data_IF_586957784373
#
_entry.id   IF_586957784373
#
_cell.length_a   1.000
_cell.length_b   1.000
_cell.length_c   1.000
_cell.angle_alpha   90.00
_cell.angle_beta   90.00
_cell.angle_gamma   90.00
#
_symmetry.space_group_name_H-M   'P 1'
#
loop_
_entity.id
_entity.type
_entity.pdbx_description
1 polymer ?
#
# COMPACT_ATOMS: atom_id res chain seq x y z
N UNK A 1 0.79 -37.04 5.90
CA UNK A 1 0.79 -37.94 7.28
C UNK A 1 0.38 -37.25 8.04
N UNK A 2 -1.12 -37.29 8.98
CA UNK A 2 -1.85 -36.33 9.74
C UNK A 2 -1.43 -37.30 11.23
N UNK A 3 -0.02 -36.94 11.76
CA UNK A 3 0.45 -38.11 12.53
C UNK A 3 0.79 -36.76 13.94
N UNK A 4 1.34 -35.51 13.97
CA UNK A 4 1.40 -34.48 14.83
C UNK A 4 0.67 -33.95 15.62
N UNK A 5 -0.77 -34.15 15.20
CA UNK A 5 -1.92 -33.03 15.89
C UNK A 5 -2.39 -33.57 17.07
N UNK A 6 -2.40 -35.13 17.00
CA UNK A 6 -2.83 -35.46 18.26
C UNK A 6 -2.74 -35.93 19.44
N UNK A 7 -1.65 -34.96 19.96
CA UNK A 7 -0.83 -35.31 21.03
C UNK A 7 -0.85 -33.55 21.58
N UNK A 8 -1.16 -32.26 21.35
CA UNK A 8 -1.16 -31.12 22.07
C UNK A 8 -1.93 -31.63 23.21
N UNK A 9 -2.00 -31.24 24.55
CA UNK A 9 -2.59 -31.55 25.89
C UNK A 9 -3.67 -30.47 25.36
N UNK A 10 -4.89 -30.91 26.20
CA UNK A 10 -5.98 -30.29 25.96
C UNK A 10 -6.38 -28.71 26.03
N UNK A 11 -5.56 -28.24 26.72
CA UNK A 11 -5.02 -26.74 27.04
C UNK A 11 -4.90 -26.04 26.15
N UNK A 12 -4.60 -26.67 24.95
CA UNK A 12 -3.80 -25.67 24.06
C UNK A 12 -4.80 -25.83 22.39
N UNK A 13 -6.38 -27.06 22.96
CA UNK A 13 -7.30 -26.50 21.77
C UNK A 13 -7.70 -25.15 21.37
N UNK A 14 -7.50 -24.35 20.51
CA UNK A 14 -8.25 -23.05 20.35
C UNK A 14 -9.75 -23.36 19.49
N UNK A 15 -10.81 -23.40 20.68
CA UNK A 15 -12.04 -23.54 19.80
C UNK A 15 -12.80 -22.09 19.36
N UNK A 16 -12.56 -21.98 18.13
CA UNK A 16 -13.89 -20.87 17.56
C UNK A 16 -15.48 -20.84 17.90
N UNK A 17 -15.15 -20.94 19.56
CA UNK A 17 -16.96 -20.60 19.76
C UNK A 17 -16.88 -19.80 21.36
N UNK A 18 -17.32 -18.72 21.47
CA UNK A 18 -17.55 -17.80 22.74
C UNK A 18 -16.85 -18.29 23.58
N UNK A 19 -15.83 -17.99 23.77
CA UNK A 19 -14.83 -18.78 25.12
C UNK A 19 -14.13 -17.48 26.14
N UNK A 20 -14.29 -17.41 27.68
CA UNK A 20 -13.40 -16.87 28.02
C UNK A 20 -11.92 -17.37 28.40
N UNK A 21 -11.03 -16.92 28.03
CA UNK A 21 -9.78 -17.09 27.24
C UNK A 21 -9.46 -17.90 28.51
N UNK A 22 -8.82 -19.24 28.72
CA UNK A 22 -8.79 -20.22 29.68
C UNK A 22 -7.36 -20.25 29.75
N UNK A 23 -6.35 -20.00 29.18
CA UNK A 23 -5.21 -20.16 28.86
C UNK A 23 -4.38 -18.94 29.70
N UNK A 24 -3.45 -18.37 30.93
CA UNK A 24 -2.97 -17.57 31.18
C UNK A 24 -1.93 -17.09 30.38
N UNK A 25 -2.54 -16.25 29.53
CA UNK A 25 -1.84 -15.76 28.12
C UNK A 25 -0.12 -15.31 28.79
N UNK A 26 0.05 -14.33 29.85
CA UNK A 26 1.89 -13.83 30.39
C UNK A 26 1.95 -15.36 30.82
N UNK A 27 2.17 -16.50 30.91
CA UNK A 27 2.57 -17.87 30.64
C UNK A 27 3.13 -18.47 29.73
N UNK A 28 1.87 -18.29 28.89
CA UNK A 28 2.20 -18.93 27.57
C UNK A 28 3.73 -17.88 27.09
N UNK A 29 3.52 -16.58 26.97
CA UNK A 29 4.59 -15.62 26.47
C UNK A 29 5.73 -15.68 27.36
N UNK A 30 5.55 -16.08 28.53
CA UNK A 30 7.27 -16.11 28.72
C UNK A 30 7.57 -17.43 28.26
N UNK A 31 6.82 -18.94 28.23
CA UNK A 31 7.44 -19.92 27.84
C UNK A 31 7.45 -19.67 26.38
N UNK A 32 7.42 -19.19 25.27
CA UNK A 32 7.64 -18.75 24.08
C UNK A 32 8.84 -17.92 24.08
N UNK A 33 9.16 -17.23 24.82
CA UNK A 33 10.30 -16.34 24.88
C UNK A 33 11.65 -17.06 25.18
N UNK A 34 11.11 -17.90 26.72
CA UNK A 34 12.50 -18.84 26.99
C UNK A 34 12.21 -19.69 25.53
N UNK A 35 11.98 -20.63 24.74
CA UNK A 35 12.09 -21.40 23.91
C UNK A 35 13.09 -20.77 23.31
N UNK A 36 12.49 -19.42 22.45
CA UNK A 36 12.77 -18.38 21.39
C UNK A 36 14.43 -18.29 21.33
N UNK A 37 14.41 -18.10 22.78
CA UNK A 37 15.84 -17.61 22.89
C UNK A 37 16.95 -18.66 23.07
N UNK A 38 16.60 -19.78 23.37
CA UNK A 38 17.23 -20.83 23.91
C UNK A 38 17.73 -21.17 22.22
N UNK A 39 19.20 -21.76 22.00
CA UNK A 39 19.23 -21.82 20.22
C UNK A 39 18.80 -23.54 20.26
N UNK A 40 19.29 -24.28 21.09
CA UNK A 40 18.62 -26.08 21.16
C UNK A 40 17.14 -25.92 20.88
N UNK A 41 16.35 -25.65 22.00
CA UNK A 41 14.72 -25.42 21.86
C UNK A 41 14.19 -24.66 20.51
N UNK A 42 14.95 -23.40 20.22
CA UNK A 42 14.29 -22.58 19.30
C UNK A 42 14.84 -23.50 18.05
N UNK A 43 15.93 -24.74 18.04
CA UNK A 43 15.47 -25.32 16.42
C UNK A 43 15.11 -26.07 16.66
N UNK A 44 14.45 -27.07 17.95
CA UNK A 44 13.78 -28.39 18.01
C UNK A 44 12.37 -27.71 18.12
N UNK A 45 11.93 -26.58 18.84
CA UNK A 45 10.60 -26.53 18.79
C UNK A 45 10.03 -24.96 18.25
N UNK A 46 11.26 -23.85 17.94
CA UNK A 46 10.87 -22.51 17.28
C UNK A 46 9.04 -22.15 16.40
N UNK A 47 9.54 -23.15 15.37
CA UNK A 47 8.23 -23.23 14.47
C UNK A 47 6.90 -23.42 15.29
N UNK A 48 7.06 -24.21 15.87
CA UNK A 48 5.54 -24.35 16.67
C UNK A 48 5.15 -23.68 17.67
N UNK A 49 6.06 -23.17 18.65
CA UNK A 49 5.76 -21.99 19.60
C UNK A 49 5.69 -20.33 18.47
N UNK A 50 6.57 -20.53 17.67
CA UNK A 50 5.84 -18.88 16.97
C UNK A 50 4.35 -19.38 16.11
N UNK A 51 3.79 -20.18 15.86
CA UNK A 51 2.51 -20.79 15.04
C UNK A 51 1.51 -20.31 16.78
N UNK A 52 2.26 -20.98 17.63
CA UNK A 52 1.44 -20.52 19.09
C UNK A 52 1.59 -19.16 19.22
N UNK A 53 2.39 -18.34 19.17
CA UNK A 53 2.50 -17.29 18.96
C UNK A 53 1.56 -16.56 18.41
N UNK A 54 1.49 -16.79 16.91
CA UNK A 54 0.56 -15.91 15.98
C UNK A 54 -0.59 -16.67 16.67
N UNK A 55 -1.44 -17.44 16.81
CA UNK A 55 -2.26 -17.32 16.93
C UNK A 55 -2.78 -16.94 18.29
N UNK A 56 -1.96 -16.63 19.67
CA UNK A 56 -2.40 -15.72 20.85
C UNK A 56 -2.49 -14.43 20.31
N UNK A 57 -1.37 -13.37 19.29
CA UNK A 57 -1.41 -12.53 18.90
C UNK A 57 -2.73 -12.23 17.92
N UNK A 58 -3.16 -12.86 17.50
CA UNK A 58 -4.51 -12.73 16.83
C UNK A 58 -6.22 -12.34 17.57
N UNK A 59 -5.85 -13.27 18.76
CA UNK A 59 -7.00 -12.88 20.12
C UNK A 59 -6.91 -11.76 21.02
N UNK A 60 -7.72 -10.65 20.18
CA UNK A 60 -7.47 -9.28 21.12
C UNK A 60 -7.74 -9.04 22.29
N UNK A 61 -8.29 -10.44 23.39
CA UNK A 61 -8.73 -10.29 24.34
C UNK A 61 -7.15 -10.90 25.29
N UNK A 62 -6.03 -11.02 24.85
CA UNK A 62 -4.74 -11.59 25.15
C UNK A 62 -3.81 -10.27 25.01
N UNK A 63 -4.30 -8.92 24.69
CA UNK A 63 -3.33 -8.44 24.26
C UNK A 63 -3.13 -7.45 25.32
N UNK A 64 -4.11 -7.05 26.38
CA UNK A 64 -3.67 -6.17 27.25
C UNK A 64 -2.90 -7.58 28.76
N UNK A 65 -3.08 -8.75 28.17
CA UNK A 65 -2.08 -10.00 29.23
C UNK A 65 -0.76 -10.28 28.83
N UNK A 66 -0.37 -9.80 28.23
CA UNK A 66 1.01 -9.46 27.51
C UNK A 66 1.81 -8.34 28.42
N UNK A 67 3.06 -8.45 29.30
CA UNK A 67 3.87 -7.48 30.04
C UNK A 67 4.28 -6.69 29.23
N UNK A 68 4.38 -5.37 29.47
CA UNK A 68 5.13 -4.46 28.45
C UNK A 68 6.80 -4.98 28.25
N UNK A 69 7.34 -5.79 29.20
CA UNK A 69 8.53 -5.89 28.59
C UNK A 69 8.67 -7.00 27.92
N UNK A 70 7.56 -8.03 27.72
CA UNK A 70 7.24 -9.05 26.76
C UNK A 70 7.18 -8.77 25.32
N UNK A 71 6.76 -7.85 25.34
CA UNK A 71 6.35 -6.60 23.57
C UNK A 71 7.41 -6.42 23.14
N UNK A 72 8.51 -6.00 23.96
CA UNK A 72 9.70 -5.81 23.62
C UNK A 72 10.72 -6.46 23.09
N UNK A 73 10.70 -7.47 23.84
CA UNK A 73 11.64 -8.84 24.10
C UNK A 73 11.08 -9.77 22.55
N UNK A 74 9.82 -10.00 22.33
CA UNK A 74 8.99 -10.29 21.40
C UNK A 74 9.52 -9.70 19.40
N UNK A 75 9.40 -8.41 19.75
CA UNK A 75 9.91 -7.83 18.61
C UNK A 75 10.99 -8.06 18.37
N UNK A 76 12.31 -7.87 19.30
CA UNK A 76 13.91 -8.13 19.41
C UNK A 76 13.68 -9.40 18.65
N UNK A 77 13.61 -10.54 19.50
CA UNK A 77 13.45 -11.65 19.09
C UNK A 77 13.05 -12.26 17.61
N UNK A 78 11.64 -11.39 17.43
CA UNK A 78 11.38 -11.97 16.17
C UNK A 78 12.06 -10.69 14.76
N UNK A 79 12.60 -10.01 15.12
CA UNK A 79 13.68 -8.94 13.93
C UNK A 79 14.79 -10.36 13.83
N UNK A 80 15.28 -10.60 15.06
CA UNK A 80 16.52 -11.97 15.00
C UNK A 80 16.62 -12.63 14.28
N UNK A 81 15.37 -13.31 14.61
CA UNK A 81 14.87 -14.54 13.61
C UNK A 81 14.28 -14.12 12.09
N UNK A 82 14.16 -13.16 12.16
CA UNK A 82 13.62 -12.84 10.62
C UNK A 82 15.21 -12.53 9.79
N UNK A 83 16.05 -11.72 10.33
CA UNK A 83 17.47 -12.43 9.88
C UNK A 83 18.66 -13.16 9.92
N UNK A 84 18.05 -14.41 10.93
CA UNK A 84 18.81 -15.45 10.85
C UNK A 84 17.69 -16.35 10.86
N UNK A 85 17.22 -17.00 10.04
CA UNK A 85 16.14 -17.85 10.28
C UNK A 85 16.70 -19.62 10.61
N UNK A 86 16.19 -19.99 11.44
CA UNK A 86 16.52 -21.56 11.60
C UNK A 86 16.07 -21.89 10.18
N UNK A 87 16.50 -23.23 9.93
CA UNK A 87 16.37 -23.98 8.30
C UNK A 87 15.13 -24.82 7.75
N UNK A 88 13.85 -24.56 8.81
CA UNK A 88 12.65 -24.78 8.67
C UNK A 88 11.63 -23.56 8.71
N UNK A 89 12.26 -22.14 8.96
CA UNK A 89 11.53 -21.17 9.43
C UNK A 89 11.27 -20.35 8.32
N UNK A 90 10.07 -20.11 8.01
CA UNK A 90 10.22 -19.52 6.71
C UNK A 90 10.09 -17.87 6.86
N UNK A 91 10.65 -17.18 6.21
CA UNK A 91 10.52 -15.53 6.38
C UNK A 91 9.34 -15.36 6.76
N UNK A 92 8.40 -15.39 5.59
CA UNK A 92 7.27 -14.90 5.58
C UNK A 92 6.29 -15.18 7.00
N UNK A 93 6.11 -16.55 7.57
CA UNK A 93 5.80 -16.51 8.66
C UNK A 93 6.33 -15.54 9.93
N UNK A 94 7.22 -15.33 9.86
CA UNK A 94 7.86 -14.35 11.13
C UNK A 94 7.35 -12.89 10.75
N UNK A 95 8.02 -12.50 9.21
CA UNK A 95 7.36 -11.41 8.91
C UNK A 95 5.96 -11.16 9.32
N UNK A 96 4.86 -12.19 9.32
CA UNK A 96 3.15 -11.78 9.51
C UNK A 96 3.06 -11.84 11.27
N UNK A 97 4.28 -12.48 11.97
CA UNK A 97 3.86 -12.38 13.80
C UNK A 97 4.54 -10.76 13.89
N UNK A 98 5.82 -10.39 12.69
CA UNK A 98 5.92 -9.21 13.24
C UNK A 98 5.01 -7.77 12.96
N UNK A 99 4.26 -8.44 11.96
CA UNK A 99 3.01 -7.89 11.94
C UNK A 99 2.01 -7.45 13.35
N UNK A 100 1.95 -8.49 13.49
CA UNK A 100 0.96 -8.48 14.64
C UNK A 100 1.64 -8.11 15.78
N UNK A 101 2.89 -8.03 16.25
CA UNK A 101 3.73 -7.62 17.15
C UNK A 101 3.64 -5.82 17.23
N UNK A 102 3.83 -5.81 15.97
CA UNK A 102 3.60 -4.14 16.04
C UNK A 102 1.91 -3.81 16.29
N UNK A 103 1.15 -4.16 15.20
CA UNK A 103 -0.29 -4.16 15.17
C UNK A 103 -0.87 -3.98 16.33
N UNK A 104 -0.36 -5.07 17.50
CA UNK A 104 -1.38 -5.15 19.04
C UNK A 104 -0.12 -4.10 20.08
N UNK A 105 0.84 -4.69 19.79
CA UNK A 105 1.97 -3.93 21.50
C UNK A 105 2.19 -2.51 21.12
N UNK A 106 2.35 -1.85 20.04
CA UNK A 106 2.30 -0.51 19.79
C UNK A 106 1.42 -0.16 20.78
N UNK A 107 -0.06 0.00 20.79
CA UNK A 107 -1.08 0.57 21.74
C UNK A 107 -0.44 0.15 23.29
N UNK A 108 0.28 -1.31 23.51
CA UNK A 108 0.48 -1.65 24.73
C UNK A 108 1.65 -1.42 25.55
N UNK A 109 2.70 -0.94 24.40
CA UNK A 109 3.86 -0.66 25.27
C UNK A 109 5.03 0.23 23.98
N UNK A 110 5.82 1.04 24.99
CA UNK A 110 6.66 1.88 24.00
C UNK A 110 7.74 1.18 22.86
N UNK A 111 7.08 0.55 21.81
CA UNK A 111 7.45 0.09 20.47
C UNK A 111 8.30 1.05 19.63
N UNK A 112 7.27 2.13 19.91
CA UNK A 112 7.96 3.43 18.56
C UNK A 112 9.40 3.18 18.57
N UNK A 113 9.95 3.80 19.73
CA UNK A 113 11.41 4.05 19.39
C UNK A 113 12.41 2.87 19.12
N UNK A 114 11.56 1.67 19.47
CA UNK A 114 12.56 0.21 19.23
C UNK A 114 12.13 -0.09 17.35
N UNK A 115 11.03 0.13 17.15
CA UNK A 115 10.82 0.05 16.16
C UNK A 115 11.50 0.88 14.87
N UNK A 116 11.40 2.33 15.00
CA UNK A 116 12.35 3.24 14.41
C UNK A 116 13.39 2.86 14.77
N UNK A 117 14.14 2.18 15.01
CA UNK A 117 15.84 1.34 15.27
C UNK A 117 15.90 0.35 13.88
N UNK A 118 14.49 -0.52 13.76
CA UNK A 118 14.70 -1.36 13.05
C UNK A 118 14.74 -1.29 11.38
N UNK A 119 13.90 -0.24 11.21
CA UNK A 119 14.05 0.70 9.52
C UNK A 119 15.33 -0.03 8.77
N UNK A 120 16.40 0.58 9.14
CA UNK A 120 17.64 -0.49 8.22
C UNK A 120 17.71 -1.84 7.97
N UNK A 121 16.72 -2.73 9.04
CA UNK A 121 16.36 -4.22 8.76
C UNK A 121 15.23 -4.46 7.64
N UNK A 122 14.21 -3.47 8.51
CA UNK A 122 13.06 -3.76 7.09
C UNK A 122 13.69 -3.32 5.61
N UNK A 123 14.06 -2.23 5.36
CA UNK A 123 14.73 -1.84 3.99
C UNK A 123 15.04 -2.99 3.53
N UNK A 124 16.90 -3.41 4.15
CA UNK A 124 17.02 -4.72 3.63
C UNK A 124 16.39 -5.82 3.23
N UNK A 125 14.80 -5.78 3.65
CA UNK A 125 14.06 -7.39 3.69
C UNK A 125 13.50 -6.98 2.31
N UNK A 126 13.12 -5.48 2.10
CA UNK A 126 13.07 -5.66 0.41
C UNK A 126 13.77 -5.40 -0.64
N UNK A 127 15.07 -4.96 -0.30
CA UNK A 127 16.43 -5.13 -1.11
C UNK A 127 16.62 -6.39 -1.57
N UNK A 128 16.66 -7.73 -0.64
CA UNK A 128 16.42 -9.06 -0.99
C UNK A 128 16.10 -9.66 -2.40
N UNK A 129 16.94 -9.79 -3.06
CA UNK A 129 16.97 -10.02 -4.30
C UNK A 129 15.79 -11.39 -4.95
N UNK A 130 15.76 -11.98 -3.95
CA UNK A 130 14.89 -13.34 -4.31
C UNK A 130 13.46 -12.93 -3.30
N UNK A 131 13.13 -11.68 -2.96
CA UNK A 131 11.91 -11.31 -2.74
C UNK A 131 10.90 -11.57 -3.73
N UNK A 132 11.32 -10.76 -5.00
CA UNK A 132 10.61 -11.28 -6.57
C UNK A 132 9.69 -12.32 -6.39
N UNK A 133 10.26 -13.44 -6.14
CA UNK A 133 9.71 -14.79 -5.85
C UNK A 133 8.98 -15.38 -5.01
N UNK A 134 8.53 -14.86 -4.37
CA UNK A 134 8.21 -14.92 -2.61
C UNK A 134 7.11 -14.40 -2.34
N UNK A 135 5.70 -14.75 -3.05
CA UNK A 135 4.32 -13.38 -3.05
C UNK A 135 4.07 -13.91 -1.44
N UNK A 136 3.75 -14.71 -0.70
CA UNK A 136 3.25 -15.03 0.88
C UNK A 136 4.56 -13.94 1.29
N UNK A 137 5.95 -13.77 1.36
CA UNK A 137 6.75 -13.22 1.71
C UNK A 137 6.73 -11.39 1.43
N UNK A 138 6.27 -11.11 0.08
CA UNK A 138 5.59 -10.12 -0.70
C UNK A 138 4.59 -9.12 0.26
N UNK A 139 3.49 -9.93 0.37
CA UNK A 139 2.36 -9.73 1.07
C UNK A 139 2.97 -9.46 2.57
N UNK A 140 3.24 -10.09 3.28
CA UNK A 140 3.78 -9.53 4.88
C UNK A 140 4.50 -8.63 5.43
N UNK A 141 5.30 -8.66 4.37
CA UNK A 141 6.64 -7.88 4.48
C UNK A 141 5.37 -6.21 3.95
N UNK A 142 5.09 -6.19 3.29
CA UNK A 142 3.99 -5.05 2.44
C UNK A 142 3.03 -4.89 3.76
N UNK A 143 2.28 -5.82 4.39
CA UNK A 143 1.17 -5.71 5.68
C UNK A 143 2.39 -5.00 6.58
N UNK A 144 3.60 -5.51 6.86
CA UNK A 144 4.05 -4.90 7.85
C UNK A 144 4.78 -3.71 7.88
N UNK A 145 5.05 -3.22 6.95
CA UNK A 145 5.73 -2.02 6.27
C UNK A 145 4.34 -0.63 6.31
N UNK A 146 3.38 -1.24 6.40
CA UNK A 146 1.95 -0.51 6.08
C UNK A 146 1.57 0.16 7.48
N UNK A 147 1.87 -1.48 8.70
CA UNK A 147 1.30 -0.91 9.99
C UNK A 147 1.98 -0.31 10.88
N UNK A 148 3.95 -0.69 10.57
CA UNK A 148 4.81 0.29 10.86
C UNK A 148 5.24 1.98 10.68
N UNK A 149 4.61 2.11 9.81
CA UNK A 149 4.05 3.33 8.91
C UNK A 149 3.02 3.86 9.58
N UNK A 150 2.13 3.72 10.18
CA UNK A 150 0.61 4.02 10.54
C UNK A 150 1.10 4.18 11.62
N UNK A 151 1.85 2.58 12.74
CA UNK A 151 1.94 3.51 14.05
C UNK A 151 3.02 5.01 14.26
N UNK A 152 4.17 4.82 13.60
CA UNK A 152 4.92 5.71 13.75
C UNK A 152 4.56 7.10 13.25
N UNK A 153 3.85 7.53 12.01
CA UNK A 153 3.39 8.73 10.94
C UNK A 153 3.06 9.54 12.15
N UNK A 154 2.78 9.15 13.14
CA UNK A 154 1.99 10.72 14.10
C UNK A 154 3.68 10.86 15.16
N UNK A 155 4.07 10.12 15.50
CA UNK A 155 6.13 10.69 16.08
C UNK A 155 6.69 10.74 15.24
N UNK A 156 6.71 9.99 14.44
CA UNK A 156 8.03 10.10 13.93
C UNK A 156 7.92 10.35 11.94
N UNK A 157 6.91 11.30 11.71
CA UNK A 157 6.93 11.30 10.63
C UNK A 157 7.99 11.70 9.75
N UNK A 158 9.25 12.01 9.72
CA UNK A 158 10.36 12.65 9.45
C UNK A 158 11.01 10.76 8.89
N UNK A 159 10.89 10.23 9.79
CA UNK A 159 11.77 9.30 9.64
C UNK A 159 10.71 8.03 8.92
N UNK A 160 9.55 8.35 9.25
CA UNK A 160 8.89 7.39 8.08
C UNK A 160 8.72 7.88 6.60
N UNK A 161 8.94 9.07 6.47
CA UNK A 161 9.11 9.51 5.12
C UNK A 161 10.63 8.80 4.85
N UNK A 162 11.77 8.97 5.42
CA UNK A 162 12.64 8.52 4.87
C UNK A 162 12.54 7.18 4.71
N UNK A 163 11.75 6.04 5.38
CA UNK A 163 12.01 4.92 5.06
C UNK A 163 10.77 4.48 3.92
N UNK A 164 9.89 5.46 3.51
CA UNK A 164 9.01 5.20 2.59
C UNK A 164 9.86 5.00 1.38
N UNK A 165 10.92 6.47 1.39
CA UNK A 165 11.68 6.97 0.29
C UNK A 165 12.60 5.88 0.07
N UNK A 166 13.10 5.29 1.17
CA UNK A 166 13.85 3.90 0.69
C UNK A 166 13.63 2.55 0.40
N UNK A 167 12.06 2.12 0.51
CA UNK A 167 11.78 1.39 0.15
C UNK A 167 10.62 1.34 -1.40
N UNK A 168 10.19 2.39 -1.27
CA UNK A 168 9.03 3.00 -2.89
C UNK A 168 9.67 2.23 -3.44
N UNK A 169 10.64 2.62 -4.29
CA UNK A 169 11.16 1.37 -5.59
C UNK A 169 11.16 0.30 -5.48
N UNK A 170 10.81 -0.66 -4.81
CA UNK A 170 11.28 -1.80 -4.45
C UNK A 170 9.83 -2.65 -4.54
N UNK A 171 8.83 -1.52 -3.50
CA UNK A 171 7.42 -1.73 -3.58
C UNK A 171 6.88 -2.05 -5.08
N UNK A 172 7.04 -0.53 -5.79
CA UNK A 172 6.80 -0.37 -6.84
C UNK A 172 7.02 -1.82 -8.22
N UNK A 173 8.18 -2.35 -8.15
CA UNK A 173 8.98 -3.45 -8.60
C UNK A 173 8.49 -4.65 -8.50
N UNK A 174 6.95 -4.87 -7.36
CA UNK A 174 6.28 -5.84 -6.66
C UNK A 174 5.11 -5.89 -7.67
N UNK A 175 4.75 -4.86 -8.17
CA UNK A 175 3.98 -4.73 -9.53
C UNK A 175 3.46 -5.66 -10.46
N UNK A 176 2.51 -6.80 -10.64
CA UNK A 176 2.47 -7.46 -11.51
C UNK A 176 0.46 -7.18 -11.61
N UNK A 177 0.28 -7.53 -12.97
CA UNK A 177 -1.06 -7.70 -13.30
C UNK A 177 -1.75 -8.72 -13.61
N UNK A 178 -1.93 -9.30 -12.29
CA UNK A 178 -2.32 -10.47 -12.29
C UNK A 178 -3.68 -10.66 -11.58
N UNK A 179 -5.18 -10.70 -12.19
CA UNK A 179 -6.61 -11.41 -11.70
C UNK A 179 -7.13 -11.79 -10.79
N UNK A 180 -6.49 -13.06 -10.78
CA UNK A 180 -6.47 -13.64 -9.06
C UNK A 180 -5.17 -13.49 -8.36
N UNK A 181 -5.23 -12.58 -7.21
CA UNK A 181 -4.23 -12.27 -6.44
C UNK A 181 -4.61 -12.77 -5.06
N UNK A 182 -4.14 -14.32 -4.59
CA UNK A 182 -4.33 -14.81 -3.56
C UNK A 182 -4.34 -13.53 -2.49
N UNK A 183 -2.79 -13.35 -2.20
CA UNK A 183 -2.32 -12.27 -1.36
C UNK A 183 -2.97 -10.73 -1.18
N UNK A 184 -3.44 -10.54 -1.75
CA UNK A 184 -3.96 -9.15 -2.20
C UNK A 184 -2.72 -8.30 -2.23
N UNK A 185 -1.89 -8.80 -2.86
CA UNK A 185 -0.57 -8.03 -2.65
C UNK A 185 -0.46 -6.92 -3.38
N UNK A 186 -1.61 -6.26 -4.51
CA UNK A 186 -1.90 -5.54 -5.44
C UNK A 186 -2.70 -4.73 -4.79
N UNK A 187 -3.49 -4.53 -3.82
CA UNK A 187 -4.00 -4.09 -2.76
C UNK A 187 -3.40 -3.41 -1.60
N UNK A 188 -2.29 -3.95 -1.21
CA UNK A 188 -1.45 -3.85 0.12
C UNK A 188 -0.09 -2.93 -0.71
N UNK A 189 -0.04 -3.29 -2.01
CA UNK A 189 0.88 -2.19 -2.61
C UNK A 189 0.54 -0.75 -2.81
N UNK A 190 -0.71 -0.31 -3.19
CA UNK A 190 -1.26 0.55 -3.56
C UNK A 190 -1.93 0.86 -1.97
N UNK A 191 -2.31 0.76 -0.76
CA UNK A 191 -2.28 0.95 0.77
C UNK A 191 -0.99 1.60 0.61
N UNK A 192 0.03 0.94 0.71
CA UNK A 192 1.40 1.35 1.37
C UNK A 192 1.83 3.14 0.34
N UNK A 193 1.41 2.54 -1.06
CA UNK A 193 2.03 4.35 -2.04
C UNK A 193 1.01 4.98 -1.32
N UNK A 194 -0.49 4.61 -0.84
CA UNK A 194 -1.62 6.11 -0.41
C UNK A 194 -1.24 6.42 0.60
N UNK A 195 -0.72 5.70 1.67
CA UNK A 195 0.30 6.24 2.85
C UNK A 195 1.35 6.86 2.58
N UNK A 196 2.08 6.79 1.86
CA UNK A 196 3.22 7.60 1.12
C UNK A 196 2.92 9.20 0.38
N UNK A 197 1.77 8.81 0.34
CA UNK A 197 1.21 10.25 -0.41
C UNK A 197 0.44 11.27 0.64
N UNK A 198 0.19 10.23 1.86
CA UNK A 198 -0.27 11.40 3.07
C UNK A 198 0.26 11.82 3.78
N UNK A 199 1.85 10.96 3.86
CA UNK A 199 2.97 10.79 4.58
C UNK A 199 3.69 12.38 4.00
N UNK A 200 3.83 12.36 2.76
CA UNK A 200 4.72 13.56 2.12
C UNK A 200 3.41 14.42 1.63
N UNK A 201 2.34 14.82 1.06
CA UNK A 201 1.60 15.42 0.78
C UNK A 201 0.26 15.50 1.90
N UNK A 202 0.62 15.88 3.02
CA UNK A 202 -0.97 15.79 3.49
C UNK A 202 -2.27 16.95 2.93
N UNK A 203 -2.85 16.31 2.95
CA UNK A 203 -4.37 16.69 2.17
C UNK A 203 -4.27 17.65 1.17
N UNK A 204 -3.10 17.26 0.13
CA UNK A 204 -2.76 17.24 -1.29
C UNK A 204 -1.72 18.78 -1.23
N UNK A 205 -1.00 19.19 -0.52
CA UNK A 205 -0.10 20.13 -0.16
C UNK A 205 0.85 20.04 -0.40
N UNK A 206 1.67 20.42 -1.54
CA UNK A 206 2.68 20.45 -2.46
C UNK A 206 4.09 20.43 -1.73
N UNK A 207 5.30 20.43 -2.62
CA UNK A 207 7.04 20.33 -1.97
C UNK A 207 6.28 22.35 -2.23
N UNK A 208 6.99 22.96 -1.01
CA UNK A 208 6.84 24.31 -0.94
C UNK A 208 6.18 24.73 -0.01
N UNK A 209 5.18 24.01 0.56
CA UNK A 209 3.86 24.19 1.23
C UNK A 209 4.45 23.79 2.77
N UNK A 210 4.12 24.65 3.61
CA UNK A 210 4.36 23.83 5.25
C UNK A 210 4.17 22.87 5.73
N UNK A 211 3.16 22.10 5.24
CA UNK A 211 2.75 21.24 6.14
C UNK A 211 3.71 19.82 5.24
N UNK A 212 3.73 20.27 3.94
CA UNK A 212 4.64 18.86 2.87
C UNK A 212 5.72 18.10 3.31
N UNK A 213 6.29 17.33 3.09
CA UNK A 213 7.51 17.30 3.62
C UNK A 213 8.21 16.09 2.90
N UNK A 214 9.66 15.97 2.82
CA UNK A 214 10.30 14.72 1.81
C UNK A 214 11.62 14.62 2.92
N UNK A 215 12.02 13.63 3.11
CA UNK A 215 13.25 13.78 3.44
C UNK A 215 14.30 14.01 2.66
N UNK A 216 13.99 13.75 1.30
CA UNK A 216 14.85 13.98 0.14
C UNK A 216 13.91 14.40 -0.88
N UNK A 217 13.56 15.49 -1.25
CA UNK A 217 12.77 15.87 -2.45
C UNK A 217 12.99 15.57 -4.13
N UNK A 218 14.46 15.68 -4.36
CA UNK A 218 14.86 15.19 -5.35
C UNK A 218 14.39 13.59 -5.68
N UNK A 219 14.37 12.65 -4.39
CA UNK A 219 14.27 10.96 -4.44
C UNK A 219 12.78 11.05 -4.64
N UNK A 220 12.30 11.63 -3.72
CA UNK A 220 10.74 11.86 -3.81
C UNK A 220 10.07 12.04 -4.74
N UNK A 221 10.31 13.31 -5.89
CA UNK A 221 9.97 13.50 -7.02
C UNK A 221 10.25 12.73 -8.16
N UNK A 222 11.25 11.34 -8.47
CA UNK A 222 11.53 10.80 -8.85
C UNK A 222 10.80 9.63 -8.60
N UNK A 223 10.58 9.24 -7.40
CA UNK A 223 9.16 8.05 -6.88
C UNK A 223 8.27 8.10 -7.23
N UNK A 224 7.78 9.72 -7.32
CA UNK A 224 6.42 10.24 -7.39
C UNK A 224 5.98 9.73 -9.25
N UNK A 225 6.91 10.45 -9.89
CA UNK A 225 6.97 9.95 -11.40
C UNK A 225 6.73 8.27 -11.57
N UNK A 226 7.51 7.69 -10.61
CA UNK A 226 7.33 6.11 -10.91
C UNK A 226 5.56 5.88 -10.36
N UNK A 227 5.17 6.44 -9.21
CA UNK A 227 4.16 6.35 -8.52
C UNK A 227 2.98 6.42 -9.81
N UNK A 228 3.02 7.38 -10.19
CA UNK A 228 2.17 7.78 -11.21
C UNK A 228 2.47 7.30 -12.79
N UNK A 229 3.46 6.39 -13.30
CA UNK A 229 3.74 5.70 -14.58
C UNK A 229 2.99 4.11 -13.80
N UNK A 230 3.02 3.85 -12.81
CA UNK A 230 2.65 2.92 -12.14
C UNK A 230 0.75 2.81 -12.18
N UNK A 231 0.50 3.91 -12.36
CA UNK A 231 -1.26 4.15 -11.91
C UNK A 231 -1.87 4.66 -13.60
N UNK A 232 -0.68 5.26 -14.21
CA UNK A 232 -1.33 5.04 -15.74
C UNK A 232 -1.07 3.65 -16.08
N UNK A 233 -0.06 2.95 -15.87
CA UNK A 233 -0.19 1.33 -16.87
C UNK A 233 -1.96 1.02 -16.36
N UNK A 234 -1.50 0.71 -14.83
CA UNK A 234 -3.01 0.39 -14.43
C UNK A 234 -4.33 0.99 -14.52
N UNK A 235 -4.51 2.39 -14.90
CA UNK A 235 -5.59 2.60 -15.79
C UNK A 235 -5.63 2.31 -17.26
N UNK A 236 -4.76 2.25 -17.52
CA UNK A 236 -4.96 1.27 -19.55
C UNK A 236 -5.08 -0.37 -19.06
N UNK A 237 -4.46 -0.77 -17.79
CA UNK A 237 -4.86 -2.35 -17.92
C UNK A 237 -6.48 -2.51 -17.53
N UNK A 238 -6.70 -1.73 -17.19
CA UNK A 238 -8.40 -2.04 -16.31
C UNK A 238 -9.17 -1.77 -17.58
N UNK A 239 -8.81 -0.24 -18.28
CA UNK A 239 -9.20 -0.33 -19.92
C UNK A 239 -9.61 -1.28 -20.27
N UNK A 240 -7.76 -1.79 -20.87
CA UNK A 240 -8.12 -2.99 -21.86
C UNK A 240 -8.83 -4.64 -20.91
N UNK A 241 -9.31 -4.79 -19.80
CA UNK A 241 -9.75 -5.71 -19.91
C UNK A 241 -10.93 -6.13 -19.62
N UNK A 242 -11.82 -5.09 -19.70
CA UNK A 242 -13.18 -5.07 -20.16
C UNK A 242 -14.05 -5.60 -19.09
N UNK A 243 -13.64 -5.32 -17.73
CA UNK A 243 -14.13 -6.48 -16.29
C UNK A 243 -15.62 -5.75 -16.46
N UNK A 244 -16.62 -7.19 -16.38
CA UNK A 244 -17.90 -6.82 -15.91
C UNK A 244 -18.08 -6.09 -14.94
N UNK A 245 -17.39 -5.62 -13.95
CA UNK A 245 -17.55 -5.00 -12.99
C UNK A 245 -16.84 -3.70 -13.18
N UNK A 246 -17.75 -3.01 -13.31
CA UNK A 246 -17.01 -1.60 -13.30
C UNK A 246 -17.20 -0.64 -12.55
N UNK A 247 -16.31 -1.11 -11.55
CA UNK A 247 -15.15 -0.59 -10.41
C UNK A 247 -14.51 -0.45 -9.85
N UNK A 248 -13.36 0.72 -9.97
CA UNK A 248 -11.72 0.75 -9.09
C UNK A 248 -11.89 0.47 -8.16
N UNK A 249 -10.96 -0.32 -7.64
CA UNK A 249 -10.45 -0.93 -6.41
C UNK A 249 -10.26 0.43 -5.61
N UNK A 250 -11.16 0.65 -4.84
CA UNK A 250 -10.98 2.05 -3.53
C UNK A 250 -9.69 2.71 -3.28
N UNK A 251 -8.75 2.33 -2.41
CA UNK A 251 -7.74 2.09 -2.17
C UNK A 251 -6.80 2.79 -4.13
N UNK A 252 -7.20 1.98 -4.99
CA UNK A 252 -6.61 2.36 -6.03
C UNK A 252 -6.73 3.77 -6.55
N UNK A 253 -8.39 4.10 -6.52
CA UNK A 253 -8.65 5.12 -7.23
C UNK A 253 -8.52 6.08 -6.27
N UNK A 254 -8.12 6.53 -4.67
CA UNK A 254 -7.80 7.14 -3.83
C UNK A 254 -5.99 7.42 -4.53
N UNK A 255 -5.13 6.57 -4.53
CA UNK A 255 -4.25 6.91 -4.78
C UNK A 255 -4.07 7.23 -5.87
N UNK A 256 -4.48 7.21 -6.90
CA UNK A 256 -4.92 7.84 -8.56
C UNK A 256 -4.91 9.25 -8.41
N UNK A 257 -6.39 9.70 -7.05
CA UNK A 257 -6.52 11.46 -7.21
C UNK A 257 -4.49 11.78 -6.45
N UNK A 258 -4.82 11.12 -5.47
CA UNK A 258 -3.74 11.99 -4.79
C UNK A 258 -2.19 12.04 -6.03
N UNK A 259 -1.92 11.03 -6.43
CA UNK A 259 -0.80 11.22 -7.26
C UNK A 259 -1.09 11.85 -8.53
N UNK A 260 -2.18 12.20 -8.91
CA UNK A 260 -2.66 12.85 -10.14
C UNK A 260 -2.73 14.50 -9.72
N UNK A 261 -3.19 14.62 -8.73
CA UNK A 261 -3.48 16.20 -7.82
C UNK A 261 -1.94 16.97 -7.77
N UNK A 262 -0.81 16.20 -7.57
CA UNK A 262 0.84 16.16 -7.49
C UNK A 262 1.64 16.78 -8.91
N UNK A 263 0.91 15.35 -9.86
CA UNK A 263 1.79 15.62 -11.15
C UNK A 263 0.79 16.74 -12.12
N UNK A 264 0.06 17.01 -12.04
CA UNK A 264 -0.97 17.90 -12.72
C UNK A 264 -0.58 19.11 -12.71
N UNK A 265 -0.41 19.51 -11.54
CA UNK A 265 0.10 21.14 -10.81
C UNK A 265 1.59 21.05 -10.93
N UNK A 266 2.03 20.07 -10.92
CA UNK A 266 3.84 20.76 -11.11
C UNK A 266 4.20 21.18 -12.26
N UNK A 267 2.79 21.30 -13.58
CA UNK A 267 3.34 21.78 -14.82
C UNK A 267 3.97 21.73 -15.35
N UNK A 268 4.96 20.02 -15.22
CA UNK A 268 5.99 19.11 -16.32
C UNK A 268 4.51 18.49 -16.99
N UNK A 269 4.44 19.06 -17.62
CA UNK A 269 3.52 18.14 -18.58
C UNK A 269 3.65 16.80 -19.50
N UNK A 270 4.93 16.92 -19.23
CA UNK A 270 5.87 15.99 -19.80
C UNK A 270 7.06 15.04 -18.99
N UNK A 271 6.49 14.29 -18.64
CA UNK A 271 7.72 13.12 -17.79
C UNK A 271 8.29 12.42 -19.21
N UNK A 272 9.34 12.85 -19.33
CA UNK A 272 10.38 11.77 -20.16
C UNK A 272 10.94 11.19 -18.81
N UNK A 273 10.16 9.76 -19.24
CA UNK A 273 10.60 8.67 -18.34
C UNK A 273 11.80 8.07 -18.91
N UNK A 274 12.54 9.38 -19.18
CA UNK A 274 14.00 8.87 -20.41
C UNK A 274 14.87 9.11 -19.13
N UNK A 275 15.57 7.72 -18.95
CA UNK A 275 16.77 6.92 -18.58
C UNK A 275 16.68 7.40 -16.72
N UNK A 276 16.57 6.30 -15.87
CA UNK A 276 17.08 6.06 -14.36
C UNK A 276 17.61 4.51 -14.59
N UNK A 277 18.32 3.97 -15.50
CA UNK A 277 18.47 3.19 -15.62
C UNK A 277 20.42 3.00 -14.61
N UNK A 278 20.20 2.92 -13.31
CA UNK A 278 21.48 2.49 -12.70
C UNK A 278 20.64 1.44 -11.89
N UNK A 279 19.96 0.23 -12.91
CA UNK A 279 20.29 -1.21 -11.93
C UNK A 279 20.62 -1.82 -12.71
N UNK A 280 21.80 -2.99 -12.64
CA UNK A 280 21.97 -4.01 -12.88
C UNK A 280 21.59 -4.67 -14.52
N UNK A 281 22.42 -5.05 -15.35
CA UNK A 281 21.70 -5.72 -16.24
C UNK A 281 21.99 -7.55 -15.28
N UNK A 282 20.46 -7.41 -14.98
CA UNK A 282 20.70 -9.17 -14.85
C UNK A 282 18.96 -9.44 -14.55
N UNK A 283 17.91 -8.78 -14.98
CA UNK A 283 16.61 -9.55 -15.13
C UNK A 283 15.84 -9.47 -16.70
N UNK A 284 15.87 -10.34 -17.32
CA UNK A 284 15.20 -9.94 -18.87
C UNK A 284 13.38 -10.66 -18.63
N UNK A 285 13.00 -9.10 -18.23
CA UNK A 285 11.33 -9.07 -18.58
C UNK A 285 11.19 -8.18 -19.17
N UNK A 286 10.12 -8.28 -20.31
CA UNK A 286 9.70 -7.34 -21.37
C UNK A 286 8.95 -6.09 -20.76
N UNK A 287 9.63 -4.80 -20.44
CA UNK A 287 8.51 -3.69 -20.13
C UNK A 287 7.79 -3.48 -21.70
N UNK A 288 6.72 -3.42 -21.60
CA UNK A 288 6.08 -2.90 -22.87
C UNK A 288 6.50 -1.18 -23.17
N UNK A 289 6.22 -0.89 -24.43
CA UNK A 289 6.82 -0.22 -25.28
C UNK A 289 6.83 1.11 -24.48
N UNK A 290 7.49 2.11 -24.60
CA UNK A 290 7.63 3.56 -23.72
C UNK A 290 6.80 4.16 -23.96
N UNK A 291 5.55 4.51 -23.10
CA UNK A 291 4.76 5.47 -23.41
C UNK A 291 5.02 6.92 -23.16
N UNK A 292 4.90 7.93 -24.25
CA UNK A 292 5.20 9.45 -23.55
C UNK A 292 3.82 9.28 -22.56
N UNK A 293 3.80 10.01 -21.17
CA UNK A 293 2.82 9.97 -19.90
C UNK A 293 2.47 11.49 -20.34
N UNK A 294 1.63 11.80 -20.79
CA UNK A 294 1.35 13.17 -21.00
C UNK A 294 0.39 12.98 -19.64
N UNK A 295 1.10 14.45 -18.61
CA UNK A 295 0.53 14.56 -17.51
C UNK A 295 -0.45 16.20 -17.89
N UNK A 296 -1.66 16.54 -16.79
CA UNK A 296 -2.32 17.20 -17.21
C UNK A 296 -4.14 16.69 -17.05
N UNK A 297 -4.98 17.60 -16.51
CA UNK A 297 -6.73 17.39 -17.38
C UNK A 297 -6.91 17.33 -18.83
N UNK A 298 -5.70 17.78 -19.70
CA UNK A 298 -6.02 17.82 -20.81
C UNK A 298 -5.89 16.64 -21.63
N UNK A 299 -4.65 15.75 -21.03
CA UNK A 299 -4.39 14.37 -21.27
C UNK A 299 -5.84 13.62 -21.35
N UNK A 300 -6.40 13.73 -19.55
CA UNK A 300 -7.19 12.96 -20.17
C UNK A 300 -8.52 13.23 -20.77
N UNK A 301 -8.90 14.72 -21.07
CA UNK A 301 -10.13 15.06 -22.10
C UNK A 301 -9.62 14.52 -23.65
N UNK A 302 -8.39 14.26 -24.08
CA UNK A 302 -7.65 13.71 -25.08
C UNK A 302 -8.31 12.34 -25.12
N UNK A 303 -7.90 11.54 -24.00
CA UNK A 303 -8.41 10.59 -23.83
C UNK A 303 -9.72 10.04 -23.91
N UNK A 304 -10.48 10.84 -23.06
CA UNK A 304 -11.96 10.99 -24.12
C UNK A 304 -13.01 11.15 -24.90
N UNK A 305 -12.10 11.84 -25.78
CA UNK A 305 -12.51 12.57 -27.21
C UNK A 305 -12.08 11.80 -27.86
N UNK A 306 -11.84 10.48 -27.59
CA UNK A 306 -11.23 10.07 -29.11
C UNK A 306 -12.25 8.97 -29.76
N UNK A 307 -12.49 8.86 -30.84
CA UNK A 307 -14.14 8.18 -31.42
C UNK A 307 -14.13 6.57 -31.69
N UNK A 308 -15.18 6.34 -30.98
CA UNK A 308 -15.43 4.82 -31.30
C UNK A 308 -14.98 4.23 -29.90
N UNK A 309 -14.48 4.75 -28.57
CA UNK A 309 -14.23 4.14 -27.36
C UNK A 309 -15.27 4.37 -26.30
N UNK A 310 -16.32 4.75 -26.59
CA UNK A 310 -17.59 5.43 -25.19
C UNK A 310 -17.82 3.62 -23.85
N UNK A 311 -17.33 2.90 -24.53
CA UNK A 311 -17.56 1.45 -23.39
C UNK A 311 -16.15 1.89 -22.62
N UNK A 312 -15.29 2.43 -23.25
CA UNK A 312 -13.97 1.91 -22.14
C UNK A 312 -13.29 2.74 -21.02
N UNK A 313 -13.95 4.17 -21.62
CA UNK A 313 -13.43 5.37 -21.19
C UNK A 313 -13.75 5.73 -19.72
N UNK A 314 -14.68 4.41 -18.99
CA UNK A 314 -15.25 4.81 -17.35
C UNK A 314 -14.56 4.53 -16.48
N UNK A 315 -12.89 3.95 -16.57
CA UNK A 315 -12.11 4.15 -15.15
C UNK A 315 -11.38 5.96 -15.04
N UNK A 316 -11.18 6.40 -16.57
CA UNK A 316 -10.70 7.78 -16.58
C UNK A 316 -11.70 8.83 -16.12
N UNK A 317 -13.18 8.33 -16.40
CA UNK A 317 -14.22 9.75 -15.90
C UNK A 317 -14.22 9.01 -14.09
N UNK A 318 -14.31 8.02 -13.62
CA UNK A 318 -14.31 7.70 -12.38
C UNK A 318 -13.30 7.96 -11.71
N UNK A 319 -11.73 8.31 -12.13
CA UNK A 319 -10.89 9.00 -11.82
C UNK A 319 -10.93 11.19 -12.15
N UNK A 320 -11.81 10.89 -12.85
CA UNK A 320 -11.78 12.48 -13.17
C UNK A 320 -13.01 12.87 -11.92
N UNK A 321 -14.05 12.26 -12.13
CA UNK A 321 -15.25 12.78 -10.93
C UNK A 321 -14.85 12.89 -9.74
N UNK A 322 -13.66 11.66 -8.68
CA UNK A 322 -12.93 11.78 -7.76
C UNK A 322 -12.30 13.07 -7.28
N UNK A 323 -11.24 13.46 -8.59
CA UNK A 323 -10.67 14.03 -8.56
C UNK A 323 -10.90 15.45 -8.49
N UNK A 324 -12.18 15.69 -8.85
CA UNK A 324 -12.95 16.88 -8.76
C UNK A 324 -13.46 17.28 -7.76
N UNK A 325 -14.20 16.59 -7.71
CA UNK A 325 -14.89 15.83 -5.82
C UNK A 325 -13.72 16.28 -4.70
N UNK A 326 -12.65 15.85 -5.00
CA UNK A 326 -11.71 16.26 -4.02
C UNK A 326 -10.71 17.63 -3.66
N UNK A 327 -10.22 17.72 -4.82
CA UNK A 327 -9.44 18.98 -5.28
C UNK A 327 -9.91 19.80 -6.08
N UNK A 328 -11.06 20.88 -5.83
CA UNK A 328 -11.95 21.37 -7.02
C UNK A 328 -11.05 22.02 -7.74
N UNK A 329 -9.99 22.95 -7.32
CA UNK A 329 -8.65 23.86 -8.24
C UNK A 329 -8.33 23.06 -9.15
N UNK A 330 -8.31 21.96 -8.84
CA UNK A 330 -7.51 21.59 -10.01
C UNK A 330 -7.70 22.27 -11.62
N UNK A 331 -9.15 22.23 -11.93
CA UNK A 331 -9.61 22.68 -12.77
C UNK A 331 -9.15 23.92 -13.14
N UNK A 332 -8.67 24.43 -14.25
CA UNK A 332 -8.33 25.56 -14.13
C UNK A 332 -9.15 26.49 -15.62
N UNK A 333 -9.46 27.98 -15.60
CA UNK A 333 -10.13 27.97 -16.15
C UNK A 333 -10.26 27.68 -17.52
N UNK A 334 -9.18 27.42 -18.34
CA UNK A 334 -8.88 26.77 -19.59
C UNK A 334 -9.50 25.74 -20.40
N UNK A 335 -9.93 24.71 -19.29
CA UNK A 335 -9.88 23.07 -19.10
C UNK A 335 -11.15 22.92 -19.12
N UNK A 336 -12.20 24.47 -18.75
CA UNK A 336 -13.47 24.01 -18.98
C UNK A 336 -14.65 23.65 -20.29
N UNK A 337 -14.05 24.80 -20.77
CA UNK A 337 -14.69 24.65 -22.46
C UNK A 337 -14.59 23.14 -23.12
N UNK A 338 -13.42 22.96 -23.16
CA UNK A 338 -12.82 21.15 -24.07
C UNK A 338 -13.70 20.17 -22.57
N UNK A 339 -13.55 20.06 -21.55
CA UNK A 339 -14.46 19.35 -20.81
C UNK A 339 -15.97 19.32 -20.61
N UNK A 340 -16.66 20.67 -21.00
CA UNK A 340 -17.82 20.60 -21.18
C UNK A 340 -18.32 19.90 -22.49
N UNK A 341 -17.28 20.26 -23.36
CA UNK A 341 -18.25 20.02 -24.70
C UNK A 341 -17.71 18.02 -24.94
N UNK A 342 -16.51 17.61 -24.32
CA UNK A 342 -16.76 16.08 -24.46
C UNK A 342 -17.30 15.76 -23.71
N UNK A 343 -17.87 15.99 -22.57
CA UNK A 343 -18.56 15.85 -21.51
C UNK A 343 -20.42 15.44 -21.91
N UNK A 344 -20.69 16.69 -23.15
CA UNK A 344 -22.13 16.90 -23.52
C UNK A 344 -21.88 16.00 -25.04
N UNK A 345 -21.21 15.39 -25.90
CA UNK A 345 -21.05 14.82 -26.93
C UNK A 345 -20.67 13.35 -26.41
N UNK A 346 -20.22 13.04 -25.21
CA UNK A 346 -20.42 11.34 -24.75
C UNK A 346 -22.06 11.54 -23.82
N UNK A 347 -22.48 12.23 -23.58
CA UNK A 347 -23.55 12.02 -22.76
C UNK A 347 -25.08 11.91 -23.80
N UNK A 348 -24.85 12.67 -24.86
CA UNK A 348 -25.57 12.23 -26.38
C UNK A 348 -25.40 11.04 -26.77
N UNK A 349 -24.44 10.85 -27.03
CA UNK A 349 -23.70 9.37 -27.79
C UNK A 349 -23.76 7.74 -26.67
N UNK A 350 -24.02 8.20 -25.23
CA UNK A 350 -23.31 6.95 -24.39
C UNK A 350 -24.54 6.48 -24.28
N UNK A 351 -24.65 5.03 -24.13
CA UNK A 351 -25.88 4.11 -23.98
C UNK A 351 -25.60 3.39 -22.66
N UNK A 352 -24.23 2.77 -22.30
CA UNK A 352 -24.16 2.50 -20.62
C UNK A 352 -24.47 3.34 -19.82
N UNK A 353 -25.76 2.60 -19.06
CA UNK A 353 -26.15 3.37 -17.35
C UNK A 353 -24.61 3.76 -16.66
N UNK A 354 -23.56 2.91 -16.61
CA UNK A 354 -22.77 2.81 -15.70
C UNK A 354 -21.64 3.97 -15.83
N UNK A 355 -21.27 4.22 -17.43
CA UNK A 355 -20.57 5.78 -18.09
C UNK A 355 -21.26 6.79 -17.48
N UNK A 356 -22.61 6.61 -18.17
CA UNK A 356 -23.60 7.97 -17.76
C UNK A 356 -23.63 8.46 -16.31
N UNK A 357 -23.47 7.37 -15.49
CA UNK A 357 -23.18 7.68 -13.84
C UNK A 357 -22.10 8.14 -13.68
N UNK A 358 -20.86 7.98 -14.23
CA UNK A 358 -19.68 8.53 -13.88
C UNK A 358 -19.72 9.90 -14.83
N UNK A 359 -20.78 9.96 -16.00
CA UNK A 359 -20.54 11.27 -16.48
C UNK A 359 -21.41 12.21 -15.65
N UNK A 360 -22.60 12.02 -15.67
CA UNK A 360 -23.17 12.83 -14.23
C UNK A 360 -22.75 13.42 -13.01
N UNK A 361 -21.95 12.52 -12.10
CA UNK A 361 -21.00 12.71 -11.02
C UNK A 361 -19.80 13.64 -11.87
N UNK A 362 -19.23 13.28 -12.91
CA UNK A 362 -18.11 14.50 -13.19
C UNK A 362 -18.86 15.64 -13.44
N UNK A 363 -20.05 15.73 -13.98
CA UNK A 363 -21.00 17.38 -14.24
C UNK A 363 -21.21 17.80 -13.27
N UNK A 364 -21.58 16.99 -11.89
CA UNK A 364 -22.04 17.56 -10.58
C UNK A 364 -20.57 17.97 -9.63
N UNK A 365 -19.55 17.36 -9.73
CA UNK A 365 -17.56 17.92 -9.35
C UNK A 365 -17.44 18.81 -10.17
N UNK A 366 -17.86 19.23 -11.50
CA UNK A 366 -17.23 20.20 -12.15
C UNK A 366 -18.38 21.40 -12.03
N UNK A 367 -19.30 21.15 -11.56
CA UNK A 367 -19.93 22.38 -11.42
C UNK A 367 -19.92 23.22 -10.07
N UNK A 368 -19.52 22.17 -9.08
CA UNK A 368 -19.36 22.76 -7.78
C UNK A 368 -18.03 23.63 -7.50
N UNK A 369 -17.28 23.28 -8.59
CA UNK A 369 -15.84 24.17 -8.68
C UNK A 369 -16.10 25.17 -9.27
N UNK A 370 -17.17 25.71 -10.26
CA UNK A 370 -17.35 27.05 -11.03
C UNK A 370 -18.25 27.95 -10.19
N UNK A 371 -19.03 27.03 -9.57
CA UNK A 371 -20.10 28.10 -8.43
C UNK A 371 -19.02 28.71 -7.48
N UNK A 372 -17.75 27.91 -6.69
CA UNK A 372 -16.94 28.40 -5.61
C UNK A 372 -16.52 29.93 -6.32
N UNK A 373 -16.21 30.23 -7.96
CA UNK A 373 -15.56 31.36 -8.27
C UNK A 373 -15.88 32.35 -8.71
N UNK A 374 -17.38 32.22 -8.88
CA UNK A 374 -18.50 33.38 -8.74
C UNK A 374 -18.73 34.36 -7.83
N UNK A 375 -18.15 34.12 -6.79
CA UNK A 375 -18.44 35.08 -5.49
C UNK A 375 -17.05 35.61 -5.41
N UNK A 376 -16.30 36.76 -6.40
CA UNK A 376 -15.61 37.86 -6.08
C UNK A 376 -16.50 38.95 -7.08
#
# INVERSE_FOLDING_TARGET
MDGCLSHMPEEFKVSYFSGTPKLKCSTVVSCILEILSDGYLQKCFGRTYLLILKEVLRVRKYWGCIKFDHWNELLDLCFMLYEKPPAHLDKATVAEILYWIVKCGTPQSHLGLRLRKKFPLLVRAFEDSDLGKLPALQASLLKLAITVSRQLAKESRMATCKFGEDITKYVIHLYEHRLEDRYDKKGLMFDFLLLQMHLHHPHGTREGDGAAYAYSWEKWRCQLRSIYGLVDTEMHNIQRNRCKVQVLKENFLRLAVEVCKQVYEDGSSVLDMTNERTINESVSYSVPKRRRVIGGIEAIIEILSTPGKTQDIWPWLSLMSSLFSKYPNILKEQDFIPLLRVIADLQSTCKDSIVMGCLCQCTVSSRSTSVGKTVI
#
